data_IF_348617270688
#
_entry.id   IF_348617270688
#
_cell.length_a   1.000
_cell.length_b   1.000
_cell.length_c   1.000
_cell.angle_alpha   90.00
_cell.angle_beta   90.00
_cell.angle_gamma   90.00
#
_symmetry.space_group_name_H-M   'P 1'
#
loop_
_entity.id
_entity.type
_entity.pdbx_description
1 polymer ?
#
# COMPACT_ATOMS: atom_id res chain seq x y z
N UNK A 1 -5.57 -51.24 36.45
CA UNK A 1 -5.88 -49.71 36.12
C UNK A 1 -4.73 -49.16 35.91
N UNK A 2 -4.43 -49.03 34.31
CA UNK A 2 -3.62 -47.71 33.80
C UNK A 2 -4.24 -46.80 33.04
N UNK A 3 -3.88 -45.65 33.27
CA UNK A 3 -4.95 -44.67 32.53
C UNK A 3 -4.56 -44.88 30.77
N UNK A 4 -5.75 -44.66 30.04
CA UNK A 4 -5.27 -44.81 28.87
C UNK A 4 -4.89 -43.39 28.48
N UNK A 5 -3.86 -42.75 28.41
CA UNK A 5 -3.37 -41.88 27.64
C UNK A 5 -3.70 -41.99 26.34
N UNK A 6 -4.59 -41.33 26.12
CA UNK A 6 -5.39 -40.90 24.64
C UNK A 6 -4.37 -39.76 24.17
N UNK A 7 -2.90 -40.23 23.72
CA UNK A 7 -2.35 -39.11 23.18
C UNK A 7 -3.41 -38.68 21.77
N UNK A 8 -4.05 -37.62 21.74
CA UNK A 8 -4.63 -36.67 21.01
C UNK A 8 -3.24 -36.15 20.44
N UNK A 9 -2.80 -36.76 19.19
CA UNK A 9 -2.13 -36.59 17.98
C UNK A 9 -3.04 -35.22 17.60
N UNK A 10 -2.64 -33.79 18.30
CA UNK A 10 -3.38 -32.67 17.12
C UNK A 10 -3.48 -33.21 15.91
N UNK A 11 -3.89 -33.89 15.05
CA UNK A 11 -4.02 -34.47 13.70
C UNK A 11 -3.95 -32.89 12.83
N UNK A 12 -2.83 -33.06 12.53
CA UNK A 12 -2.31 -31.71 11.33
C UNK A 12 -3.48 -31.26 10.78
N UNK A 13 -4.80 -30.77 11.13
CA UNK A 13 -5.95 -29.83 10.70
C UNK A 13 -5.22 -29.49 9.15
N UNK A 14 -5.46 -29.97 8.09
CA UNK A 14 -4.51 -29.31 6.53
C UNK A 14 -5.65 -28.38 6.35
N UNK A 15 -6.69 -28.69 6.37
CA UNK A 15 -8.31 -28.18 5.98
C UNK A 15 -8.06 -26.84 6.52
N UNK A 16 -7.84 -26.59 7.87
CA UNK A 16 -7.79 -25.48 8.35
C UNK A 16 -6.63 -24.44 8.83
N UNK A 17 -5.26 -25.01 8.45
CA UNK A 17 -4.14 -24.57 7.89
C UNK A 17 -4.23 -23.77 6.42
N UNK A 18 -4.91 -24.51 5.56
CA UNK A 18 -5.11 -23.89 4.03
C UNK A 18 -6.13 -22.77 3.77
N UNK A 19 -6.87 -22.80 5.11
CA UNK A 19 -7.93 -21.75 5.02
C UNK A 19 -7.24 -20.34 5.54
N UNK A 20 -6.75 -20.54 6.56
CA UNK A 20 -5.44 -19.58 7.29
C UNK A 20 -4.80 -19.36 6.40
N UNK A 21 -3.88 -20.11 5.31
CA UNK A 21 -2.91 -19.38 4.63
C UNK A 21 -3.47 -18.21 3.48
N UNK A 22 -5.04 -19.16 3.10
CA UNK A 22 -5.30 -18.71 1.79
C UNK A 22 -5.82 -17.31 2.34
N UNK A 23 -6.41 -17.13 3.30
CA UNK A 23 -7.28 -15.55 3.95
C UNK A 23 -6.06 -14.95 4.14
N UNK A 24 -4.76 -15.54 5.08
CA UNK A 24 -3.59 -14.86 4.62
C UNK A 24 -2.90 -13.85 3.84
N UNK A 25 -2.77 -14.88 2.42
CA UNK A 25 -2.51 -14.44 1.16
C UNK A 25 -3.53 -13.42 0.68
N UNK A 26 -5.07 -13.33 0.77
CA UNK A 26 -6.07 -12.61 0.35
C UNK A 26 -5.91 -11.62 0.60
N UNK A 27 -5.15 -11.19 2.34
CA UNK A 27 -5.01 -9.97 3.00
C UNK A 27 -3.89 -9.16 2.76
N UNK A 28 -2.63 -10.19 2.24
CA UNK A 28 -1.60 -9.23 1.69
C UNK A 28 -1.59 -9.34 0.88
N UNK A 29 -2.61 -9.67 -0.94
CA UNK A 29 -2.62 -8.90 -1.88
C UNK A 29 -3.82 -8.03 -1.68
N UNK A 30 -4.85 -8.19 -0.78
CA UNK A 30 -5.66 -6.82 -0.74
C UNK A 30 -4.55 -5.39 -0.77
N UNK A 31 -3.53 -5.38 0.30
CA UNK A 31 -2.59 -4.90 0.54
C UNK A 31 -1.53 -4.76 -0.33
N UNK A 32 -1.65 -5.10 -1.28
CA UNK A 32 -0.49 -4.94 -2.48
C UNK A 32 -1.09 -3.88 -3.40
N UNK A 33 -2.48 -4.37 -3.66
CA UNK A 33 -3.35 -3.58 -4.68
C UNK A 33 -3.66 -2.82 -4.04
N UNK A 34 -4.02 -1.91 -2.93
CA UNK A 34 -4.09 -1.33 -2.31
C UNK A 34 -2.57 -0.09 -2.61
N UNK A 35 -1.51 -0.53 -2.37
CA UNK A 35 -0.14 -0.37 -2.56
C UNK A 35 -0.09 0.38 -4.34
N UNK A 36 -0.33 -0.57 -5.00
CA UNK A 36 -0.31 -0.17 -6.28
C UNK A 36 -1.09 0.24 -7.31
N UNK A 37 -2.24 0.82 -6.64
CA UNK A 37 -3.49 1.58 -7.09
C UNK A 37 -3.59 2.99 -6.39
N UNK A 38 -2.94 3.30 -5.27
CA UNK A 38 -2.48 4.81 -4.56
C UNK A 38 -0.71 4.82 -5.69
N UNK A 39 -0.18 3.91 -5.88
CA UNK A 39 1.52 4.60 -6.53
C UNK A 39 1.01 4.93 -7.74
N UNK A 40 -0.36 4.22 -8.32
CA UNK A 40 -0.97 5.15 -9.56
C UNK A 40 -1.19 5.98 -9.91
N UNK A 41 -2.15 6.60 -8.34
CA UNK A 41 -2.36 7.53 -8.18
C UNK A 41 -1.57 8.73 -8.52
N UNK A 42 -0.26 8.62 -7.60
CA UNK A 42 1.02 9.17 -7.36
C UNK A 42 1.62 9.82 -8.74
N UNK A 43 1.92 8.62 -9.14
CA UNK A 43 2.58 8.57 -10.99
C UNK A 43 1.29 9.78 -11.89
N UNK A 44 0.02 9.56 -11.82
CA UNK A 44 -0.78 10.34 -12.16
C UNK A 44 -0.57 11.44 -12.50
N UNK A 45 -0.40 12.04 -10.71
CA UNK A 45 -0.30 13.49 -9.91
C UNK A 45 1.01 13.96 -10.70
N UNK A 46 1.79 13.46 -10.79
CA UNK A 46 3.51 13.46 -11.05
C UNK A 46 3.49 14.02 -12.41
N UNK A 47 3.09 13.04 -13.70
CA UNK A 47 3.07 13.21 -14.74
C UNK A 47 1.69 14.49 -14.87
N UNK A 48 0.94 14.60 -14.53
CA UNK A 48 0.22 15.72 -14.60
C UNK A 48 0.80 17.18 -14.17
N UNK A 49 1.23 17.36 -12.91
CA UNK A 49 1.88 17.95 -12.26
C UNK A 49 2.88 18.84 -13.18
N UNK A 50 4.14 17.81 -13.93
CA UNK A 50 5.04 18.05 -14.58
C UNK A 50 4.48 18.36 -16.06
N UNK A 51 3.49 18.09 -16.79
CA UNK A 51 2.70 18.81 -17.80
C UNK A 51 2.56 20.23 -17.60
N UNK A 52 1.67 20.20 -16.51
CA UNK A 52 0.91 21.20 -15.64
C UNK A 52 2.13 22.70 -15.76
N UNK A 53 3.29 22.29 -15.63
CA UNK A 53 4.60 23.22 -15.32
C UNK A 53 4.77 23.96 -16.74
N UNK A 54 5.84 22.70 -17.63
CA UNK A 54 6.11 22.65 -18.75
C UNK A 54 5.27 23.53 -19.88
N UNK A 55 3.59 23.30 -19.67
CA UNK A 55 2.60 23.86 -20.53
C UNK A 55 2.44 25.37 -19.73
N UNK A 56 3.01 25.97 -18.59
CA UNK A 56 2.35 27.18 -18.04
C UNK A 56 2.80 28.38 -18.51
N UNK A 57 1.83 29.39 -18.92
CA UNK A 57 2.03 30.88 -19.17
C UNK A 57 2.32 31.77 -18.33
N UNK A 58 2.26 31.47 -16.81
CA UNK A 58 2.65 32.11 -16.09
C UNK A 58 3.27 31.89 -14.95
N UNK A 59 3.71 32.42 -13.54
CA UNK A 59 4.22 31.64 -12.96
C UNK A 59 3.45 31.16 -11.74
N UNK A 60 2.00 31.77 -11.61
CA UNK A 60 1.08 31.00 -11.01
C UNK A 60 0.99 29.75 -11.07
N UNK A 61 0.35 29.54 -12.62
CA UNK A 61 0.28 28.08 -12.93
C UNK A 61 1.42 27.40 -13.18
N UNK A 62 2.78 27.89 -13.37
CA UNK A 62 3.95 26.84 -12.73
C UNK A 62 3.60 26.78 -11.55
N UNK A 63 3.92 27.40 -10.18
CA UNK A 63 4.04 27.16 -8.89
C UNK A 63 2.83 26.14 -8.64
N UNK A 64 1.23 26.14 -9.24
CA UNK A 64 0.14 25.06 -9.11
C UNK A 64 0.82 23.60 -9.34
N UNK A 65 1.23 23.92 -10.39
CA UNK A 65 1.84 22.44 -11.30
C UNK A 65 3.42 21.57 -10.53
N UNK A 66 4.22 22.85 -9.85
CA UNK A 66 5.09 22.01 -9.10
C UNK A 66 4.23 21.67 -7.53
N UNK A 67 3.49 22.40 -7.49
CA UNK A 67 3.02 21.70 -6.22
C UNK A 67 2.22 20.46 -5.99
N UNK A 68 1.39 19.93 -7.45
CA UNK A 68 0.94 19.10 -7.84
C UNK A 68 1.97 17.76 -7.89
N UNK A 69 2.82 18.15 -8.33
CA UNK A 69 3.80 17.08 -8.70
C UNK A 69 4.42 16.44 -7.22
N UNK A 70 5.05 18.00 -6.42
CA UNK A 70 5.37 17.25 -5.08
C UNK A 70 4.72 16.53 -3.92
N UNK A 71 3.05 16.98 -4.15
CA UNK A 71 1.96 15.77 -3.69
C UNK A 71 2.52 14.82 -4.05
N UNK A 72 2.34 14.53 -5.62
CA UNK A 72 2.32 13.17 -5.88
C UNK A 72 3.49 12.80 -5.53
N UNK A 73 5.30 13.22 -6.03
CA UNK A 73 5.98 12.43 -5.29
C UNK A 73 5.83 12.04 -3.73
N UNK A 74 5.12 13.15 -2.95
CA UNK A 74 5.05 12.78 -1.37
C UNK A 74 4.59 11.70 -1.33
N UNK A 75 3.18 11.37 -2.19
CA UNK A 75 2.45 10.07 -1.70
C UNK A 75 3.14 8.96 -2.49
N UNK A 76 3.63 8.85 -3.20
CA UNK A 76 4.72 7.93 -3.83
C UNK A 76 5.65 7.71 -2.69
N UNK A 77 6.38 8.40 -2.19
CA UNK A 77 7.51 7.94 -1.16
C UNK A 77 6.77 7.65 -0.17
N UNK A 78 5.60 8.29 0.48
CA UNK A 78 5.30 7.62 1.52
C UNK A 78 3.97 6.53 1.50
N UNK A 79 3.73 5.83 0.46
CA UNK A 79 3.37 4.75 -0.03
C UNK A 79 4.21 3.53 0.15
N UNK A 80 5.54 3.97 -0.43
CA UNK A 80 6.41 2.76 -0.65
C UNK A 80 7.52 2.88 1.02
N UNK A 81 6.52 3.75 1.96
CA UNK A 81 7.18 3.88 3.14
C UNK A 81 8.08 4.16 3.51
N UNK A 82 8.84 5.27 2.38
CA UNK A 82 10.09 5.83 2.85
C UNK A 82 10.19 7.26 3.50
N UNK A 83 8.99 7.50 3.64
CA UNK A 83 8.96 8.94 4.68
C UNK A 83 7.14 8.53 5.10
N UNK A 84 7.31 9.08 6.47
CA UNK A 84 5.45 8.72 7.74
C UNK A 84 4.98 9.26 6.67
N UNK A 85 3.77 8.52 6.32
CA UNK A 85 2.52 9.40 5.92
C UNK A 85 2.15 10.48 6.79
N UNK A 86 0.80 11.07 5.89
CA UNK A 86 0.44 12.62 6.75
C UNK A 86 -0.03 12.24 8.34
N UNK A 87 -0.37 11.07 8.36
CA UNK A 87 -1.62 10.76 10.24
C UNK A 87 -0.71 10.30 10.60
N UNK A 88 0.72 10.27 10.63
CA UNK A 88 1.79 9.72 11.29
C UNK A 88 2.45 11.42 11.92
N UNK A 89 1.86 11.88 11.91
CA UNK A 89 2.54 13.27 12.07
C UNK A 89 1.74 14.14 13.20
N UNK A 90 0.23 13.70 13.06
CA UNK A 90 -0.54 14.44 14.21
C UNK A 90 -1.03 13.24 14.89
#
# INVERSE_FOLDING_TARGET
MTDGGETTDPGFDEAALYTVVRDAVKDALLDVIGTILLLGIAFVLVIVGIQAVFSSISLWTAAIGIGVTAVGVYLAAATLEIIPPIRAWF
#
